data_IF_171459401765
#
_entry.id   IF_171459401765
#
_cell.length_a   1.000
_cell.length_b   1.000
_cell.length_c   1.000
_cell.angle_alpha   90.00
_cell.angle_beta   90.00
_cell.angle_gamma   90.00
#
_symmetry.space_group_name_H-M   'P 1'
#
loop_
_entity.id
_entity.type
_entity.pdbx_description
1 polymer ?
#
# COMPACT_ATOMS: atom_id res chain seq x y z
N UNK A 1 46.85 -1.33 6.10
CA UNK A 1 45.76 -0.97 7.32
C UNK A 1 45.13 -0.15 6.67
N UNK A 2 44.28 -0.78 5.53
CA UNK A 2 42.93 -0.14 4.75
C UNK A 2 41.87 -0.33 5.68
N UNK A 3 41.59 0.67 6.20
CA UNK A 3 40.32 1.03 6.43
C UNK A 3 38.90 0.42 5.73
N UNK A 4 38.30 -0.68 6.13
CA UNK A 4 36.99 -0.94 5.74
C UNK A 4 36.09 -0.22 5.46
N UNK A 5 35.81 0.74 4.74
CA UNK A 5 34.76 1.30 4.30
C UNK A 5 33.37 0.50 4.16
N UNK A 6 32.65 0.54 5.24
CA UNK A 6 31.75 -0.67 5.59
C UNK A 6 30.71 0.17 5.19
N UNK A 7 30.54 0.42 4.08
CA UNK A 7 29.76 1.45 3.11
C UNK A 7 27.98 1.03 3.66
N UNK A 8 27.33 2.11 3.72
CA UNK A 8 26.12 2.42 3.80
C UNK A 8 25.28 1.74 2.51
N UNK A 9 24.46 0.22 2.66
CA UNK A 9 24.53 -0.01 1.17
C UNK A 9 22.96 0.44 1.07
N UNK A 10 22.88 1.52 0.16
CA UNK A 10 21.56 1.86 -0.16
C UNK A 10 20.45 0.83 -0.44
N UNK A 11 19.33 0.79 -0.54
CA UNK A 11 18.37 -0.32 -0.94
C UNK A 11 18.68 -1.29 -1.75
N UNK A 12 18.69 -1.02 -3.13
CA UNK A 12 19.59 -1.29 -4.36
C UNK A 12 20.69 -2.18 -3.49
N UNK A 13 22.03 -1.86 -2.76
CA UNK A 13 22.72 -2.88 -2.00
C UNK A 13 21.92 -3.41 -1.11
N UNK A 14 21.19 -3.28 -0.40
CA UNK A 14 20.27 -4.28 0.57
C UNK A 14 20.18 -5.64 -0.53
N UNK A 15 19.27 -5.01 -1.47
CA UNK A 15 18.33 -6.44 -2.43
C UNK A 15 19.76 -7.16 -3.13
N UNK A 16 20.82 -6.23 -3.43
CA UNK A 16 21.91 -7.37 -4.00
C UNK A 16 22.59 -7.95 -2.67
N UNK A 17 22.73 -7.54 -1.81
CA UNK A 17 23.50 -8.25 -0.63
C UNK A 17 22.23 -9.49 -0.31
N UNK A 18 21.56 -9.33 -0.22
CA UNK A 18 20.20 -10.51 -0.16
C UNK A 18 20.54 -11.63 -1.27
N UNK A 19 20.27 -11.47 -2.52
CA UNK A 19 20.92 -11.82 -3.75
C UNK A 19 21.47 -12.88 -4.05
N UNK A 20 22.74 -12.13 -2.61
CA UNK A 20 24.58 -12.62 -3.32
C UNK A 20 24.16 -13.21 -2.07
N UNK A 21 23.57 -13.54 -1.01
CA UNK A 21 23.34 -14.09 0.48
C UNK A 21 24.83 -13.73 1.41
N UNK A 22 25.11 -12.25 0.80
CA UNK A 22 25.85 -11.63 2.09
C UNK A 22 25.41 -11.27 2.93
N UNK A 23 24.17 -10.30 2.67
CA UNK A 23 23.29 -10.45 4.15
C UNK A 23 22.09 -11.37 4.12
N UNK A 24 22.07 -12.42 5.29
CA UNK A 24 20.56 -13.34 5.89
C UNK A 24 20.07 -12.88 6.82
N UNK A 25 18.96 -12.37 6.66
CA UNK A 25 18.03 -12.14 8.08
C UNK A 25 18.24 -12.87 8.81
N UNK A 26 18.47 -12.45 10.33
CA UNK A 26 18.53 -12.92 11.26
C UNK A 26 17.31 -13.36 12.12
N UNK A 27 16.71 -14.34 12.68
CA UNK A 27 15.53 -14.31 13.48
C UNK A 27 15.12 -12.87 14.15
N UNK A 28 15.99 -12.48 14.70
CA UNK A 28 14.90 -11.27 15.58
C UNK A 28 14.46 -10.38 13.37
N UNK A 29 15.11 -10.50 12.72
CA UNK A 29 14.78 -9.57 11.25
C UNK A 29 13.65 -10.34 10.73
N UNK A 30 13.86 -11.42 11.07
CA UNK A 30 12.80 -11.99 9.88
C UNK A 30 11.50 -11.64 11.14
N UNK A 31 11.49 -11.71 12.24
CA UNK A 31 10.71 -11.85 13.58
C UNK A 31 9.66 -10.38 13.07
N UNK A 32 10.69 -9.12 12.82
CA UNK A 32 10.14 -7.75 12.46
C UNK A 32 9.28 -7.60 11.07
N UNK A 33 10.83 -8.58 9.72
CA UNK A 33 9.94 -8.33 8.73
C UNK A 33 8.28 -9.50 8.63
N UNK A 34 8.10 -10.58 9.62
CA UNK A 34 6.90 -11.24 9.05
C UNK A 34 5.64 -10.31 9.82
N UNK A 35 6.10 -9.58 11.41
CA UNK A 35 5.36 -8.71 11.59
C UNK A 35 4.44 -7.55 10.97
N UNK A 36 5.47 -7.32 10.46
CA UNK A 36 4.93 -6.25 9.38
C UNK A 36 4.15 -6.47 8.18
N UNK A 37 4.49 -7.44 7.65
CA UNK A 37 3.39 -8.12 6.94
C UNK A 37 2.10 -8.96 7.29
N UNK A 38 2.43 -9.00 8.32
CA UNK A 38 1.07 -9.89 9.08
C UNK A 38 -0.01 -8.27 9.29
N UNK A 39 0.92 -7.27 9.58
CA UNK A 39 -0.05 -5.72 9.64
C UNK A 39 -0.43 -5.29 8.49
N UNK A 40 0.41 -5.38 7.19
CA UNK A 40 -0.11 -5.07 6.27
C UNK A 40 -1.53 -5.75 5.60
N UNK A 41 -1.37 -7.42 6.07
CA UNK A 41 -2.48 -8.23 5.81
C UNK A 41 -3.75 -7.80 6.58
N UNK A 42 -3.88 -7.47 7.44
CA UNK A 42 -5.13 -6.91 8.43
C UNK A 42 -5.23 -5.84 8.24
N UNK A 43 -4.78 -4.87 7.57
CA UNK A 43 -4.61 -2.86 7.27
C UNK A 43 -6.18 -3.37 6.35
N UNK A 44 -5.24 -3.98 5.10
CA UNK A 44 -6.29 -4.57 4.23
C UNK A 44 -7.59 -5.21 3.99
N UNK A 45 -7.77 -6.02 5.12
CA UNK A 45 -9.10 -6.17 5.52
C UNK A 45 -9.88 -5.12 6.33
N UNK A 46 -9.12 -4.39 6.96
CA UNK A 46 -10.10 -3.13 7.67
C UNK A 46 -10.32 -2.50 6.59
N UNK A 47 -9.44 -1.61 5.41
CA UNK A 47 -9.54 -0.91 4.76
C UNK A 47 -10.76 -1.32 3.53
N UNK A 48 -11.43 -2.25 3.53
CA UNK A 48 -12.38 -3.19 2.61
C UNK A 48 -13.77 -3.48 3.30
N UNK A 49 -14.36 -3.23 4.55
CA UNK A 49 -15.75 -3.71 4.61
C UNK A 49 -16.64 -3.10 4.07
N UNK A 50 -16.72 -1.85 3.60
CA UNK A 50 -18.26 -0.88 3.47
C UNK A 50 -17.90 -0.28 1.85
N UNK A 51 -16.59 -0.78 1.05
CA UNK A 51 -16.93 -0.82 -0.23
C UNK A 51 -16.37 -1.60 -1.34
N UNK A 52 -17.13 -1.67 -2.37
CA UNK A 52 -17.32 -2.78 -2.72
C UNK A 52 -15.86 -3.27 -3.72
N UNK A 53 -15.85 -4.88 -3.28
CA UNK A 53 -14.71 -5.63 -3.78
C UNK A 53 -14.95 -6.26 -5.13
N UNK A 54 -15.95 -5.84 -5.54
CA UNK A 54 -16.30 -6.92 -6.90
C UNK A 54 -15.23 -6.06 -8.63
N UNK A 55 -14.44 -6.87 -8.81
CA UNK A 55 -14.32 -7.56 -10.18
C UNK A 55 -13.86 -5.97 -10.82
N UNK A 56 -13.69 -5.02 -10.45
CA UNK A 56 -12.99 -3.89 -10.53
C UNK A 56 -11.41 -4.25 -11.39
N UNK A 57 -11.04 -4.53 -12.14
CA UNK A 57 -9.38 -4.08 -12.53
C UNK A 57 -8.20 -3.23 -11.91
N UNK A 58 -9.14 -2.23 -11.32
CA UNK A 58 -8.91 -0.95 -10.87
C UNK A 58 -9.09 -0.73 -9.17
N UNK A 59 -8.32 -0.82 -8.09
CA UNK A 59 -8.63 -0.27 -7.07
C UNK A 59 -8.68 1.26 -7.16
N UNK A 60 -9.59 2.13 -6.13
CA UNK A 60 -10.00 3.16 -6.71
C UNK A 60 -8.74 3.98 -6.15
N UNK A 61 -8.53 4.95 -6.41
CA UNK A 61 -7.36 5.84 -6.70
C UNK A 61 -7.38 6.64 -4.81
N UNK A 62 -8.67 6.77 -4.41
CA UNK A 62 -8.49 7.39 -2.76
C UNK A 62 -8.34 6.36 -2.03
N UNK A 63 -8.42 4.99 -2.06
CA UNK A 63 -8.11 3.78 -1.56
C UNK A 63 -7.09 3.76 -1.58
N UNK A 64 -6.58 3.98 -2.75
CA UNK A 64 -5.04 3.29 -2.32
C UNK A 64 -4.62 4.42 -1.77
N UNK A 65 -4.62 5.43 -2.22
CA UNK A 65 -3.67 6.17 -1.20
C UNK A 65 -4.09 6.30 0.42
N UNK A 66 -5.52 6.10 0.94
CA UNK A 66 -5.33 6.19 2.76
C UNK A 66 -5.01 4.61 2.80
N UNK A 67 -4.98 3.52 2.01
CA UNK A 67 -4.38 2.36 2.00
C UNK A 67 -2.64 2.58 2.79
N UNK A 68 -1.61 3.48 1.34
CA UNK A 68 -0.65 3.84 1.59
C UNK A 68 -0.55 4.57 2.66
N UNK A 69 -1.35 5.11 3.03
CA UNK A 69 -1.06 6.07 3.98
C UNK A 69 -1.09 5.21 5.54
N UNK A 70 -2.17 4.48 5.81
CA UNK A 70 -2.04 3.63 6.75
C UNK A 70 -1.00 2.62 6.90
N UNK A 71 -0.94 2.26 5.93
CA UNK A 71 0.66 1.26 5.88
C UNK A 71 2.19 2.10 6.39
N UNK A 72 2.48 3.39 5.90
CA UNK A 72 2.93 4.45 6.36
C UNK A 72 3.07 4.45 8.16
N UNK A 73 1.87 4.89 8.40
CA UNK A 73 2.22 5.03 9.81
C UNK A 73 1.84 3.74 10.57
N UNK A 74 1.35 2.77 10.64
CA UNK A 74 1.59 1.53 11.15
C UNK A 74 2.90 1.16 11.06
N UNK A 75 4.14 1.51 9.95
CA UNK A 75 5.49 0.81 10.01
C UNK A 75 6.17 1.91 10.75
N UNK A 76 5.69 3.09 10.56
CA UNK A 76 6.71 4.01 11.61
C UNK A 76 6.18 3.67 12.97
N UNK A 77 5.49 3.39 13.15
CA UNK A 77 4.86 2.93 14.81
C UNK A 77 5.45 1.32 14.93
N UNK A 78 5.44 0.28 14.55
CA UNK A 78 5.93 -0.39 14.72
C UNK A 78 7.68 -0.48 14.70
N UNK A 79 8.43 0.43 13.71
CA UNK A 79 9.70 0.71 14.33
C UNK A 79 9.91 1.46 15.35
N UNK A 80 8.76 2.19 16.18
CA UNK A 80 9.18 3.28 17.37
C UNK A 80 9.08 1.49 18.10
N UNK A 81 7.79 0.47 18.02
CA UNK A 81 7.52 -0.14 19.27
C UNK A 81 8.46 -1.38 19.29
N UNK A 82 9.10 -2.39 18.24
CA UNK A 82 9.64 -3.32 18.16
C UNK A 82 11.20 -3.04 18.24
N UNK A 83 11.34 -1.52 18.43
CA UNK A 83 13.32 -1.53 17.58
C UNK A 83 13.79 -1.82 19.25
N UNK A 84 13.24 -2.76 20.24
CA UNK A 84 13.81 -3.32 21.33
C UNK A 84 14.75 -4.50 21.30
N UNK A 85 15.46 -4.93 20.17
CA UNK A 85 16.12 -5.57 19.81
C UNK A 85 17.02 -5.75 18.27
N UNK A 86 16.23 -4.87 17.95
CA UNK A 86 17.18 -5.27 16.45
C UNK A 86 17.72 -3.85 16.45
N UNK A 87 19.23 -3.67 16.04
CA UNK A 87 20.02 -2.66 15.34
C UNK A 87 19.66 -1.70 14.44
N UNK A 88 19.38 -0.20 14.44
CA UNK A 88 18.87 0.68 13.71
C UNK A 88 19.06 0.68 12.37
N UNK A 89 20.28 -0.21 12.57
CA UNK A 89 21.04 -0.04 10.76
C UNK A 89 21.18 -1.39 10.45
N UNK A 90 20.15 -2.57 11.27
CA UNK A 90 20.15 -3.55 10.24
C UNK A 90 19.57 -3.10 9.22
N UNK A 91 19.96 -4.28 8.05
CA UNK A 91 19.58 -3.90 6.38
C UNK A 91 17.49 -4.50 6.91
N UNK A 92 16.81 -4.74 7.34
CA UNK A 92 15.43 -4.86 7.44
C UNK A 92 15.16 -3.41 7.66
N UNK A 93 15.43 -3.05 9.02
CA UNK A 93 15.21 -2.05 9.72
C UNK A 93 15.41 -0.82 8.48
N UNK A 94 16.05 -0.68 8.07
CA UNK A 94 16.59 0.00 7.07
C UNK A 94 15.81 0.14 5.77
N UNK A 95 15.02 -1.00 5.02
CA UNK A 95 14.01 -1.57 4.45
C UNK A 95 12.76 -0.87 5.19
N UNK A 96 12.29 -1.29 6.01
CA UNK A 96 11.34 -0.94 6.33
C UNK A 96 11.11 1.02 6.49
N UNK A 97 11.94 1.56 6.87
CA UNK A 97 12.12 2.69 7.33
C UNK A 97 12.10 3.47 5.82
N UNK A 98 12.89 2.67 4.38
CA UNK A 98 12.70 3.31 3.74
C UNK A 98 11.64 3.34 2.24
N UNK A 99 10.76 1.59 2.73
CA UNK A 99 9.49 1.71 2.24
C UNK A 99 8.08 3.19 3.15
N UNK A 100 8.28 3.29 4.44
CA UNK A 100 6.89 3.90 5.24
C UNK A 100 7.96 5.49 4.70
N UNK A 101 9.35 5.88 4.64
CA UNK A 101 9.77 7.22 3.81
C UNK A 101 8.92 6.94 1.86
N UNK A 102 9.32 6.04 1.32
CA UNK A 102 8.79 6.17 0.27
C UNK A 102 7.09 6.56 -0.25
N UNK A 103 6.71 5.97 0.90
CA UNK A 103 4.93 6.46 0.94
C UNK A 103 4.30 7.78 1.45
N UNK A 104 5.34 7.87 2.50
CA UNK A 104 5.20 9.42 3.34
C UNK A 104 4.33 10.40 2.39
N UNK A 105 5.16 10.92 1.74
CA UNK A 105 3.82 12.13 0.51
C UNK A 105 2.57 11.87 0.59
N UNK A 106 2.25 10.82 0.71
CA UNK A 106 1.02 9.87 0.42
C UNK A 106 -0.12 10.51 2.25
N UNK A 107 0.90 10.34 3.18
CA UNK A 107 0.16 10.81 4.37
C UNK A 107 -0.63 11.71 5.09
N UNK A 108 -0.30 12.89 3.97
CA UNK A 108 -0.90 14.60 4.19
C UNK A 108 -2.58 14.52 3.44
N UNK A 109 -2.26 13.18 2.74
CA UNK A 109 -3.75 13.30 1.82
C UNK A 109 -5.07 12.52 2.44
N UNK A 110 -4.69 11.36 3.50
CA UNK A 110 -5.37 10.22 3.77
C UNK A 110 -6.37 11.00 5.17
N UNK A 111 -6.26 12.08 5.94
CA UNK A 111 -7.49 12.44 6.89
C UNK A 111 -8.10 13.16 6.43
N UNK A 112 -7.92 14.09 4.99
CA UNK A 112 -8.93 15.01 4.14
C UNK A 112 -9.81 13.77 3.64
N UNK A 113 -9.42 12.85 2.85
CA UNK A 113 -10.02 11.96 2.01
C UNK A 113 -10.84 11.41 3.20
N UNK A 114 -10.46 10.51 3.45
CA UNK A 114 -11.46 10.27 5.36
C UNK A 114 -12.57 11.11 5.09
N UNK A 115 -12.02 12.18 5.87
CA UNK A 115 -13.42 13.25 6.28
C UNK A 115 -14.33 13.58 5.28
N UNK A 116 -13.89 13.81 4.20
CA UNK A 116 -14.23 13.87 2.99
C UNK A 116 -15.50 12.49 2.19
N UNK A 117 -14.97 11.22 2.93
CA UNK A 117 -15.71 10.41 2.42
C UNK A 117 -16.65 9.94 3.39
N UNK A 118 -17.01 10.46 4.58
CA UNK A 118 -17.35 10.38 6.02
C UNK A 118 -18.27 11.62 5.48
N UNK A 119 -18.06 12.59 5.48
CA UNK A 119 -18.99 13.38 5.07
C UNK A 119 -20.01 13.61 3.85
N UNK A 120 -19.69 12.78 2.61
CA UNK A 120 -20.08 12.41 1.55
C UNK A 120 -19.61 11.53 0.91
N UNK A 121 -20.63 9.93 1.25
CA UNK A 121 -19.82 8.73 1.02
C UNK A 121 -20.55 9.13 -0.54
N UNK A 122 -19.53 7.94 -1.67
CA UNK A 122 -19.74 7.51 -2.92
C UNK A 122 -21.41 7.10 -2.87
N UNK A 123 -22.21 7.40 -3.50
CA UNK A 123 -23.74 6.94 -3.85
C UNK A 123 -23.60 5.14 -4.06
N UNK A 124 -24.58 5.11 -3.95
CA UNK A 124 -24.75 3.65 -3.85
C UNK A 124 -25.72 3.57 -5.44
N UNK A 125 -25.61 2.78 -6.31
CA UNK A 125 -26.65 2.86 -7.57
C UNK A 125 -28.19 2.60 -6.97
N UNK A 126 -28.88 2.77 -7.46
CA UNK A 126 -31.06 2.62 -6.81
C UNK A 126 -31.29 1.16 -8.02
N UNK A 127 -31.68 0.29 -7.55
CA UNK A 127 -32.24 -1.10 -8.17
C UNK A 127 -32.80 -0.34 -9.83
N UNK A 128 -33.56 0.74 -9.76
CA UNK A 128 -34.21 0.92 -10.73
C UNK A 128 -32.87 1.67 -12.14
N UNK A 129 -31.44 2.41 -11.52
CA UNK A 129 -30.62 2.98 -11.98
C UNK A 129 -30.23 1.38 -12.62
N UNK A 130 -29.68 0.55 -11.77
CA UNK A 130 -29.17 -0.89 -12.15
C UNK A 130 -30.03 -1.43 -13.40
N UNK A 131 -31.09 -1.59 -13.52
CA UNK A 131 -32.49 -2.36 -14.08
C UNK A 131 -32.18 -1.41 -15.23
N UNK A 132 -32.02 -0.29 -15.54
CA UNK A 132 -32.13 1.05 -16.90
C UNK A 132 -30.48 0.71 -17.48
N UNK A 133 -29.66 0.54 -16.83
CA UNK A 133 -28.02 0.61 -17.16
C UNK A 133 -27.97 -0.71 -17.81
N UNK A 134 -28.45 -1.97 -17.20
CA UNK A 134 -28.83 -3.07 -17.42
C UNK A 134 -29.66 -3.35 -18.72
N UNK A 135 -30.32 -3.15 -18.64
CA UNK A 135 -31.13 -3.01 -20.11
C UNK A 135 -30.81 -2.30 -21.13
N UNK A 136 -29.87 -0.76 -21.15
CA UNK A 136 -29.35 0.13 -22.11
C UNK A 136 -27.71 -0.94 -23.03
N UNK A 137 -27.16 -1.53 -22.02
CA UNK A 137 -26.42 -2.53 -22.17
C UNK A 137 -26.30 -3.72 -22.70
N UNK A 138 -27.75 -4.51 -22.31
CA UNK A 138 -27.64 -5.47 -22.37
C UNK A 138 -26.86 -6.32 -21.42
N UNK A 139 -26.53 -5.67 -20.56
CA UNK A 139 -25.73 -6.82 -19.19
C UNK A 139 -26.67 -7.39 -18.08
N UNK A 140 -26.10 -8.09 -17.37
CA UNK A 140 -26.58 -8.73 -16.21
C UNK A 140 -26.68 -7.53 -14.87
N UNK A 141 -27.70 -7.29 -14.46
CA UNK A 141 -27.44 -7.21 -13.05
C UNK A 141 -26.29 -5.99 -12.27
N UNK A 142 -25.87 -7.14 -11.64
CA UNK A 142 -24.51 -7.41 -11.29
C UNK A 142 -23.08 -6.38 -11.98
N UNK A 143 -22.98 -7.01 -13.38
CA UNK A 143 -22.36 -6.09 -14.02
C UNK A 143 -22.88 -4.26 -14.31
N UNK A 144 -23.86 -4.61 -14.28
CA UNK A 144 -24.19 -2.98 -14.34
C UNK A 144 -23.92 -2.01 -12.74
N UNK A 145 -24.38 -3.00 -11.82
CA UNK A 145 -24.41 -2.38 -10.67
C UNK A 145 -22.60 -2.11 -10.65
N UNK A 146 -22.06 -2.88 -10.82
CA UNK A 146 -20.25 -2.90 -10.98
C UNK A 146 -19.82 -1.48 -11.46
N UNK A 147 -20.52 -1.62 -12.44
CA UNK A 147 -20.32 -0.48 -13.34
C UNK A 147 -20.63 0.90 -13.16
N UNK A 148 -21.79 0.61 -12.78
CA UNK A 148 -22.31 2.05 -11.87
C UNK A 148 -21.34 2.50 -10.85
N UNK A 149 -20.86 2.06 -10.02
CA UNK A 149 -20.41 2.11 -8.65
C UNK A 149 -19.09 2.65 -8.82
N UNK A 150 -18.63 1.81 -9.93
CA UNK A 150 -17.30 2.39 -11.00
C UNK A 150 -17.68 4.06 -11.12
N UNK A 151 -18.41 4.33 -11.79
CA UNK A 151 -18.64 5.54 -12.42
C UNK A 151 -19.34 6.59 -11.20
N UNK A 152 -19.77 6.06 -10.39
CA UNK A 152 -19.61 6.95 -8.98
C UNK A 152 -18.50 7.08 -8.44
N UNK A 153 -18.26 6.64 -8.30
CA UNK A 153 -16.43 6.67 -7.49
C UNK A 153 -15.43 7.50 -8.16
N UNK A 154 -16.14 7.31 -9.67
CA UNK A 154 -14.89 8.46 -10.52
C UNK A 154 -15.18 9.55 -10.28
N UNK A 155 -16.88 10.21 -10.36
CA UNK A 155 -17.13 11.27 -10.27
C UNK A 155 -16.96 11.57 -9.12
N UNK A 156 -16.89 11.23 -7.89
CA UNK A 156 -16.39 10.97 -6.27
C UNK A 156 -15.01 11.81 -6.85
N UNK A 157 -13.99 11.08 -7.07
CA UNK A 157 -12.42 11.35 -6.95
C UNK A 157 -12.32 12.59 -7.88
N UNK A 158 -13.27 12.76 -9.06
CA UNK A 158 -13.17 14.42 -9.95
C UNK A 158 -13.12 15.36 -8.88
N UNK A 159 -14.01 15.22 -7.76
CA UNK A 159 -14.45 16.49 -6.90
C UNK A 159 -14.03 16.38 -5.80
N UNK A 160 -13.25 15.30 -5.13
CA UNK A 160 -12.62 15.23 -3.70
C UNK A 160 -11.24 14.98 -3.72
N UNK A 161 -10.64 14.37 -4.81
CA UNK A 161 -9.18 14.26 -5.21
C UNK A 161 -8.20 15.00 -5.02
N UNK A 162 -7.64 14.96 -4.03
CA UNK A 162 -6.78 16.54 -4.47
C UNK A 162 -5.98 16.63 -5.55
N UNK A 163 -5.72 17.89 -6.34
CA UNK A 163 -4.74 17.78 -7.68
C UNK A 163 -3.22 17.27 -7.70
N UNK A 164 -3.09 16.03 -8.39
CA UNK A 164 -1.69 15.63 -8.56
C UNK A 164 -1.73 14.53 -7.48
N UNK A 165 -2.33 14.00 -6.69
CA UNK A 165 -2.36 13.05 -5.93
C UNK A 165 -2.13 11.66 -6.71
N UNK A 166 -2.81 11.77 -8.00
CA UNK A 166 -3.07 10.60 -8.41
C UNK A 166 -1.55 10.55 -8.78
N UNK A 167 -0.55 11.30 -9.37
CA UNK A 167 0.25 10.95 -10.11
C UNK A 167 1.63 11.19 -9.11
N UNK A 168 1.15 11.56 -8.17
CA UNK A 168 1.94 11.34 -6.82
C UNK A 168 1.87 9.83 -6.12
N UNK A 169 0.32 9.40 -6.16
CA UNK A 169 0.38 8.01 -5.97
C UNK A 169 1.04 7.22 -6.57
N UNK A 170 0.79 7.28 -8.25
CA UNK A 170 2.13 6.17 -9.39
C UNK A 170 3.37 6.32 -8.89
N UNK A 171 3.94 7.71 -8.64
CA UNK A 171 5.42 7.55 -8.55
C UNK A 171 5.51 6.98 -6.95
N UNK A 172 4.75 6.59 -5.98
CA UNK A 172 5.29 6.09 -4.89
C UNK A 172 5.05 4.80 -4.91
N UNK A 173 3.92 4.50 -5.08
CA UNK A 173 3.47 3.15 -5.59
C UNK A 173 4.69 2.15 -5.99
N UNK A 174 5.08 2.45 -6.82
CA UNK A 174 5.97 1.79 -7.61
C UNK A 174 7.51 1.78 -6.73
N UNK A 175 7.69 2.52 -6.63
CA UNK A 175 8.56 2.48 -5.06
C UNK A 175 8.30 1.92 -3.92
N UNK A 176 7.17 2.23 -3.30
CA UNK A 176 6.93 0.76 -2.33
C UNK A 176 6.74 -0.59 -2.63
N UNK A 177 6.26 -0.70 -3.68
CA UNK A 177 6.22 -2.45 -4.63
C UNK A 177 7.87 -2.78 -4.86
N UNK A 178 8.40 -2.36 -5.04
CA UNK A 178 10.32 -2.71 -5.35
C UNK A 178 10.55 -2.71 -3.69
N UNK A 179 10.89 -2.00 -3.38
CA UNK A 179 10.87 -2.40 -1.37
C UNK A 179 10.10 -3.38 -0.84
N UNK A 180 8.57 -3.34 -0.54
CA UNK A 180 7.86 -4.30 -0.44
C UNK A 180 8.80 -6.02 -1.15
N UNK A 181 8.63 -6.10 -2.37
CA UNK A 181 9.36 -7.12 -3.23
C UNK A 181 10.56 -7.38 -1.87
N UNK A 182 11.31 -6.94 -2.22
CA UNK A 182 13.22 -7.17 -1.26
C UNK A 182 12.59 -7.48 0.40
N UNK A 183 11.76 -7.12 0.66
CA UNK A 183 11.64 -7.11 2.02
C UNK A 183 10.56 -8.57 2.54
N UNK A 184 9.61 -8.83 1.08
CA UNK A 184 9.15 -10.07 0.99
C UNK A 184 9.73 -11.34 0.77
N UNK A 185 10.62 -11.15 -0.12
CA UNK A 185 12.06 -11.92 -0.55
C UNK A 185 12.56 -12.59 0.32
N UNK A 186 13.44 -11.07 1.66
CA UNK A 186 13.96 -11.38 2.88
C UNK A 186 13.45 -12.62 3.64
N UNK A 187 11.82 -12.25 4.12
CA UNK A 187 11.08 -13.14 4.95
C UNK A 187 10.83 -14.31 4.80
N UNK A 188 10.86 -14.79 3.16
CA UNK A 188 10.25 -15.92 2.86
C UNK A 188 11.09 -16.49 2.33
N UNK A 189 12.42 -16.48 1.84
CA UNK A 189 13.63 -17.18 1.07
C UNK A 189 13.38 -17.03 -0.39
N UNK A 190 12.40 -16.35 -0.77
CA UNK A 190 12.15 -16.38 -2.54
C UNK A 190 12.96 -14.96 -3.00
N UNK A 191 13.96 -15.94 -4.11
CA UNK A 191 14.76 -14.42 -4.61
C UNK A 191 14.08 -14.40 -5.90
N UNK A 192 12.97 -15.39 -6.65
CA UNK A 192 12.28 -15.19 -7.65
C UNK A 192 11.51 -14.06 -7.97
N UNK A 193 11.67 -12.75 -8.04
CA UNK A 193 11.03 -11.91 -8.24
C UNK A 193 11.33 -10.86 -9.49
#
# INVERSE_FOLDING_TARGET
MTDHDSGDLGIGGIDIALNCRTWVPSEIELRLGNRHAQEIMALQERVRPDMPTQDTERLWTTQLIVYSASVVTMTDRLLVQENSGVPAESPMVRLLRAYANAGRPLVQFAPRLEEAWEAAPVPEPSDEEIAEEAAQFALSADRACGWLIQKNVQRWEEVHLPSGAMELWRTVSHRMMVIGGVITAAITGDLDW
#
